data_IF_616302834341
#
_entry.id   IF_616302834341
#
_cell.length_a   1.000
_cell.length_b   1.000
_cell.length_c   1.000
_cell.angle_alpha   90.00
_cell.angle_beta   90.00
_cell.angle_gamma   90.00
#
_symmetry.space_group_name_H-M   'P 1'
#
loop_
_entity.id
_entity.type
_entity.pdbx_description
1 polymer ?
#
# COMPACT_ATOMS: atom_id res chain seq x y z
N UNK A 1 1.76 15.58 -16.99
CA UNK A 1 2.66 15.20 -15.94
C UNK A 1 4.43 16.30 -16.56
N UNK A 2 4.49 16.60 -18.06
CA UNK A 2 5.69 17.40 -18.21
C UNK A 2 5.62 18.72 -16.96
N UNK A 3 4.55 19.78 -17.45
CA UNK A 3 4.22 21.03 -16.68
C UNK A 3 4.54 20.52 -15.58
N UNK A 4 3.50 19.57 -14.60
CA UNK A 4 3.69 19.83 -13.08
C UNK A 4 4.72 19.19 -12.81
N UNK A 5 5.32 18.46 -13.34
CA UNK A 5 6.87 18.24 -13.03
C UNK A 5 8.11 19.53 -12.94
N UNK A 6 8.22 20.18 -14.27
CA UNK A 6 8.64 21.62 -13.95
C UNK A 6 8.32 22.68 -12.80
N UNK A 7 7.20 22.46 -12.73
CA UNK A 7 6.94 23.42 -11.29
C UNK A 7 7.27 22.80 -10.67
N UNK A 8 7.27 21.66 -10.02
CA UNK A 8 7.60 21.34 -8.87
C UNK A 8 8.96 21.10 -8.69
N UNK A 9 10.01 20.51 -9.83
CA UNK A 9 11.53 20.27 -9.28
C UNK A 9 12.55 20.70 -10.77
N UNK A 10 11.64 21.76 -11.00
CA UNK A 10 12.36 22.84 -12.69
C UNK A 10 12.67 21.80 -12.95
N UNK A 11 12.30 21.05 -13.71
CA UNK A 11 12.78 20.30 -14.66
C UNK A 11 11.45 18.72 -15.09
N UNK A 12 10.83 19.31 -16.09
CA UNK A 12 9.52 18.43 -16.63
C UNK A 12 10.01 16.87 -16.73
N UNK A 13 11.57 16.59 -17.00
CA UNK A 13 11.78 14.95 -17.13
C UNK A 13 12.31 14.21 -15.50
N UNK A 14 12.23 15.37 -14.82
CA UNK A 14 12.17 14.45 -13.02
C UNK A 14 10.96 15.29 -12.35
N UNK A 15 10.64 13.63 -12.00
CA UNK A 15 9.11 13.58 -11.20
C UNK A 15 9.45 13.96 -9.98
N UNK A 16 8.80 14.51 -9.17
CA UNK A 16 8.89 14.67 -7.34
C UNK A 16 9.20 13.50 -6.86
N UNK A 17 8.18 12.25 -7.41
CA UNK A 17 9.01 11.07 -6.59
C UNK A 17 10.07 10.85 -6.83
N UNK A 18 11.04 10.98 -7.74
CA UNK A 18 12.36 10.76 -8.37
C UNK A 18 13.19 11.58 -7.55
N UNK A 19 13.05 12.45 -7.29
CA UNK A 19 13.75 14.27 -6.86
C UNK A 19 13.24 13.23 -5.00
N UNK A 20 12.28 13.03 -4.80
CA UNK A 20 11.97 12.60 -3.24
C UNK A 20 12.96 11.25 -3.18
N UNK A 21 13.01 10.36 -3.78
CA UNK A 21 14.24 9.26 -3.68
C UNK A 21 15.29 9.62 -3.79
N UNK A 22 16.30 10.39 -4.77
CA UNK A 22 17.14 10.12 -4.54
C UNK A 22 17.64 11.48 -3.64
N UNK A 23 16.92 12.17 -2.95
CA UNK A 23 17.31 13.14 -1.91
C UNK A 23 17.42 12.33 -0.37
N UNK A 24 16.39 11.60 -0.37
CA UNK A 24 15.50 11.41 0.78
C UNK A 24 16.00 9.70 1.19
N UNK A 25 15.79 9.30 -0.03
CA UNK A 25 15.92 7.21 0.08
C UNK A 25 16.51 6.42 -1.08
N UNK A 26 17.70 7.35 -1.40
CA UNK A 26 18.36 6.90 -2.32
C UNK A 26 18.78 5.18 -2.76
N UNK A 27 18.29 4.35 -2.07
CA UNK A 27 18.61 2.90 -1.94
C UNK A 27 17.46 2.39 -2.26
N UNK A 28 15.89 2.95 -2.56
CA UNK A 28 14.57 2.63 -3.22
C UNK A 28 15.01 2.81 -4.67
N UNK A 29 15.97 2.97 -5.11
CA UNK A 29 15.96 3.53 -6.79
C UNK A 29 15.60 1.82 -7.50
N UNK A 30 14.52 1.83 -8.62
CA UNK A 30 14.86 0.94 -9.43
C UNK A 30 16.14 0.12 -10.28
N UNK A 31 15.89 -0.85 -10.33
CA UNK A 31 17.38 -1.96 -11.03
C UNK A 31 17.80 -2.53 -10.26
N UNK A 32 19.01 -3.42 -10.52
CA UNK A 32 19.38 -3.92 -9.59
C UNK A 32 20.74 -3.25 -8.81
N UNK A 33 21.41 -3.81 -7.58
CA UNK A 33 22.46 -3.63 -7.11
C UNK A 33 21.88 -2.32 -6.78
N UNK A 34 20.14 -1.73 -6.10
CA UNK A 34 20.04 -0.33 -5.91
C UNK A 34 20.77 -0.16 -4.59
N UNK A 35 21.06 -1.01 -3.48
CA UNK A 35 21.09 -0.26 -1.84
C UNK A 35 22.62 -0.40 -2.63
N UNK A 36 23.39 -0.82 -3.84
CA UNK A 36 24.77 -0.29 -3.56
C UNK A 36 24.90 0.87 -4.33
N UNK A 37 24.36 0.97 -5.23
CA UNK A 37 24.06 2.04 -6.32
C UNK A 37 23.63 3.58 -5.23
N UNK A 38 22.28 3.27 -4.71
CA UNK A 38 22.23 4.27 -3.75
C UNK A 38 22.84 5.22 -2.37
N UNK A 39 23.97 3.90 -1.94
CA UNK A 39 25.08 4.46 -1.18
C UNK A 39 26.07 5.23 -1.70
N UNK A 40 26.36 5.47 -2.75
CA UNK A 40 27.00 6.21 -4.03
C UNK A 40 26.20 7.65 -3.70
N UNK A 41 25.10 7.51 -3.30
CA UNK A 41 24.21 9.17 -3.46
C UNK A 41 23.57 9.45 -1.92
N UNK A 42 24.26 9.13 -1.04
CA UNK A 42 23.81 9.43 0.33
C UNK A 42 24.39 10.86 1.05
N UNK A 43 23.12 11.66 1.16
CA UNK A 43 23.22 12.97 1.43
C UNK A 43 22.61 13.38 2.83
N UNK A 44 22.97 14.79 3.25
CA UNK A 44 22.03 15.27 4.58
C UNK A 44 21.04 15.00 5.04
N UNK A 45 19.75 14.95 4.08
CA UNK A 45 18.50 15.19 3.47
C UNK A 45 18.26 13.10 3.83
N UNK A 46 18.96 12.53 4.10
CA UNK A 46 18.62 10.82 3.63
C UNK A 46 17.46 10.86 5.64
N UNK A 47 16.25 9.98 5.02
CA UNK A 47 15.91 9.34 6.19
C UNK A 47 16.79 7.88 6.70
N UNK A 48 17.99 7.97 6.94
CA UNK A 48 18.14 6.88 7.41
C UNK A 48 17.79 5.74 7.36
N UNK A 49 16.63 5.90 8.78
CA UNK A 49 16.43 4.60 8.78
C UNK A 49 14.83 3.85 7.90
N UNK A 50 14.46 4.74 7.24
CA UNK A 50 13.94 4.34 5.89
C UNK A 50 14.31 3.87 4.70
N UNK A 51 15.23 4.62 4.42
CA UNK A 51 16.58 4.06 3.58
C UNK A 51 17.31 2.64 3.75
N UNK A 52 17.30 2.74 4.84
CA UNK A 52 18.04 1.48 5.28
C UNK A 52 17.52 0.22 5.46
N UNK A 53 16.10 0.27 5.01
CA UNK A 53 15.09 -0.20 5.10
C UNK A 53 15.01 -1.35 3.67
N UNK A 54 15.63 -0.41 2.49
CA UNK A 54 15.67 -1.37 1.14
C UNK A 54 17.02 -2.66 1.32
N UNK A 55 16.50 -3.46 0.45
CA UNK A 55 17.13 -4.27 0.31
C UNK A 55 17.89 -4.49 -1.17
N UNK A 56 19.00 -5.22 -1.31
CA UNK A 56 20.17 -5.08 -2.34
C UNK A 56 19.15 -5.95 -3.57
N UNK A 57 18.63 -5.83 -4.44
CA UNK A 57 18.27 -6.60 -5.31
C UNK A 57 19.14 -7.30 -6.20
N UNK A 58 19.35 -8.40 -5.98
CA UNK A 58 19.92 -9.73 -6.93
C UNK A 58 19.36 -10.04 -7.63
N UNK A 59 19.60 -10.79 -8.44
CA UNK A 59 18.62 -12.13 -9.84
C UNK A 59 17.64 -12.75 -8.79
N UNK A 60 18.24 -13.10 -7.42
CA UNK A 60 17.92 -14.35 -6.88
C UNK A 60 16.62 -13.33 -5.92
N UNK A 61 16.68 -12.47 -5.83
CA UNK A 61 15.96 -11.58 -5.14
C UNK A 61 14.66 -11.17 -6.13
N UNK A 62 14.56 -10.84 -7.29
CA UNK A 62 14.44 -10.42 -8.46
C UNK A 62 13.22 -11.86 -8.91
N UNK A 63 14.09 -12.64 -9.12
CA UNK A 63 12.85 -14.22 -9.55
C UNK A 63 12.14 -13.86 -8.14
N UNK A 64 12.81 -14.44 -6.84
CA UNK A 64 11.63 -14.96 -5.88
C UNK A 64 10.35 -13.70 -5.44
N UNK A 65 10.38 -12.40 -5.91
CA UNK A 65 9.53 -10.94 -6.30
C UNK A 65 8.89 -11.24 -7.42
N UNK A 66 9.25 -11.48 -8.28
CA UNK A 66 8.51 -12.02 -9.57
C UNK A 66 7.46 -13.28 -9.28
N UNK A 67 8.18 -14.47 -8.45
CA UNK A 67 7.39 -15.41 -8.14
C UNK A 67 6.40 -15.07 -7.00
N UNK A 68 6.79 -13.98 -6.10
CA UNK A 68 5.61 -14.05 -5.37
C UNK A 68 4.84 -12.93 -5.64
N UNK A 69 4.90 -11.70 -6.75
CA UNK A 69 4.07 -10.96 -7.24
C UNK A 69 2.91 -11.98 -8.08
N UNK A 70 3.51 -12.80 -8.87
CA UNK A 70 2.87 -14.05 -9.42
C UNK A 70 1.47 -14.64 -8.56
N UNK A 71 1.90 -14.63 -7.63
CA UNK A 71 1.23 -15.21 -6.75
C UNK A 71 0.39 -14.70 -6.22
N UNK A 72 0.64 -13.60 -6.03
CA UNK A 72 -0.13 -12.10 -5.45
C UNK A 72 -1.17 -11.95 -6.13
N UNK A 73 -0.77 -11.29 -7.34
CA UNK A 73 -1.87 -11.62 -8.61
C UNK A 73 -2.62 -12.52 -8.74
N UNK A 74 -2.47 -13.04 -8.71
CA UNK A 74 -3.27 -14.45 -9.18
C UNK A 74 -4.70 -14.94 -7.87
N UNK A 75 -4.04 -14.59 -6.75
CA UNK A 75 -4.36 -15.01 -4.78
C UNK A 75 -5.56 -13.95 -4.54
N UNK A 76 -4.89 -12.36 -5.15
CA UNK A 76 -6.01 -11.64 -4.87
C UNK A 76 -6.76 -11.19 -5.93
N UNK A 77 -7.02 -11.62 -6.39
CA UNK A 77 -7.88 -11.48 -7.79
C UNK A 77 -9.21 -12.51 -7.74
N UNK A 78 -9.23 -13.65 -8.30
CA UNK A 78 -10.09 -14.66 -8.64
C UNK A 78 -9.35 -16.37 -7.72
N UNK A 79 -8.61 -15.74 -7.31
CA UNK A 79 -7.74 -17.13 -6.87
C UNK A 79 -6.94 -18.05 -8.11
N UNK A 80 -5.94 -18.91 -8.01
CA UNK A 80 -5.08 -19.58 -8.52
C UNK A 80 -5.91 -20.69 -9.69
N UNK A 81 -7.08 -21.20 -8.93
CA UNK A 81 -7.45 -22.63 -9.73
C UNK A 81 -8.21 -21.79 -10.25
N UNK A 82 -9.27 -20.77 -10.53
CA UNK A 82 -10.09 -20.32 -11.59
C UNK A 82 -10.05 -19.52 -12.94
N UNK A 83 -8.26 -18.90 -12.38
CA UNK A 83 -7.15 -18.54 -13.49
C UNK A 83 -6.18 -19.29 -14.01
N UNK A 84 -6.11 -20.54 -13.64
CA UNK A 84 -5.44 -21.63 -14.42
C UNK A 84 -6.41 -22.25 -15.16
N UNK A 85 -7.53 -22.37 -14.98
CA UNK A 85 -8.90 -23.00 -15.31
C UNK A 85 -8.97 -21.86 -16.81
N UNK A 86 -8.89 -20.76 -16.22
CA UNK A 86 -9.53 -19.89 -17.90
C UNK A 86 -8.29 -19.45 -18.97
N UNK A 87 -6.56 -19.81 -18.08
CA UNK A 87 -5.78 -19.74 -19.05
C UNK A 87 -5.72 -21.00 -20.01
N UNK A 88 -5.92 -22.24 -19.11
CA UNK A 88 -6.47 -23.76 -19.91
C UNK A 88 -7.20 -23.39 -20.74
N UNK A 89 -8.47 -22.93 -20.68
CA UNK A 89 -9.98 -22.85 -21.56
C UNK A 89 -9.44 -22.23 -22.23
N UNK A 90 -8.79 -20.86 -22.54
CA UNK A 90 -8.06 -19.89 -23.41
C UNK A 90 -7.37 -20.60 -24.30
N UNK A 91 -6.39 -21.10 -23.80
CA UNK A 91 -5.64 -21.54 -24.42
C UNK A 91 -5.98 -23.22 -25.48
N UNK A 92 -7.06 -24.02 -25.19
CA UNK A 92 -7.78 -24.91 -25.91
C UNK A 92 -8.61 -23.91 -26.94
N UNK A 93 -9.51 -22.84 -26.34
CA UNK A 93 -10.10 -21.45 -27.07
C UNK A 93 -9.42 -21.38 -28.24
N UNK A 94 -8.16 -21.00 -27.99
CA UNK A 94 -6.90 -20.48 -28.73
C UNK A 94 -7.59 -19.23 -30.44
N UNK A 95 -7.79 -20.52 -31.11
CA UNK A 95 -7.90 -20.33 -32.53
C UNK A 95 -9.41 -19.55 -32.85
N UNK A 96 -10.41 -19.57 -31.45
CA UNK A 96 -11.59 -18.58 -31.30
C UNK A 96 -11.04 -17.17 -31.16
N UNK A 97 -10.26 -17.05 -30.09
CA UNK A 97 -9.89 -16.15 -29.45
C UNK A 97 -9.45 -15.06 -30.14
N UNK A 98 -10.12 -13.76 -30.14
CA UNK A 98 -9.50 -12.55 -30.97
C UNK A 98 -7.69 -12.10 -30.37
N UNK A 99 -7.18 -11.35 -30.98
CA UNK A 99 -5.75 -10.73 -30.95
C UNK A 99 -6.14 -10.30 -30.24
N UNK A 100 -6.78 -8.91 -29.87
CA UNK A 100 -7.10 -8.13 -28.54
C UNK A 100 -7.18 -8.85 -27.54
N UNK A 101 -7.75 -10.54 -27.31
CA UNK A 101 -7.46 -11.32 -26.14
C UNK A 101 -5.77 -11.69 -25.71
N UNK A 102 -5.44 -12.02 -26.76
CA UNK A 102 -3.94 -12.35 -26.05
C UNK A 102 -2.84 -10.84 -25.93
N UNK A 103 -3.55 -10.12 -26.46
CA UNK A 103 -2.49 -8.42 -25.89
C UNK A 103 -3.23 -8.45 -24.72
N UNK A 104 -4.33 -8.42 -23.72
CA UNK A 104 -4.45 -8.69 -22.63
C UNK A 104 -3.90 -9.76 -21.60
N UNK A 105 -3.13 -11.10 -22.13
CA UNK A 105 -2.46 -11.75 -21.86
C UNK A 105 -0.67 -11.11 -21.65
N UNK A 106 -0.76 -10.60 -22.79
CA UNK A 106 0.23 -10.12 -22.88
C UNK A 106 0.61 -8.82 -22.13
N UNK A 107 -0.05 -7.78 -21.86
CA UNK A 107 -0.06 -6.61 -20.80
C UNK A 107 -0.07 -7.45 -19.83
N UNK A 108 -0.54 -8.21 -19.36
CA UNK A 108 -0.12 -9.08 -17.74
C UNK A 108 1.04 -9.31 -17.73
N UNK A 109 1.20 -10.05 -18.68
CA UNK A 109 3.09 -10.66 -18.80
C UNK A 109 4.24 -9.54 -18.98
N UNK A 110 4.08 -8.66 -19.76
CA UNK A 110 4.78 -7.10 -20.00
C UNK A 110 4.66 -6.89 -18.24
N UNK A 111 3.87 -6.54 -17.87
CA UNK A 111 3.31 -5.79 -16.55
C UNK A 111 4.34 -6.45 -15.04
N UNK A 112 4.70 -8.03 -15.58
CA UNK A 112 5.24 -8.98 -14.13
C UNK A 112 6.48 -8.34 -14.60
N UNK A 113 7.00 -8.61 -16.13
CA UNK A 113 8.73 -8.19 -16.70
C UNK A 113 9.49 -6.53 -16.10
N UNK A 114 7.94 -5.94 -16.70
CA UNK A 114 8.12 -4.59 -16.30
C UNK A 114 8.48 -4.02 -14.47
N UNK A 115 7.95 -5.08 -13.82
CA UNK A 115 8.30 -5.40 -12.07
C UNK A 115 9.91 -6.11 -11.77
N UNK A 116 10.43 -6.47 -12.70
CA UNK A 116 11.80 -7.64 -12.45
C UNK A 116 12.63 -6.67 -11.79
N UNK A 117 12.89 -5.75 -11.83
CA UNK A 117 14.01 -4.62 -11.40
C UNK A 117 13.52 -3.68 -10.24
N UNK A 118 12.17 -4.46 -9.64
CA UNK A 118 11.66 -3.64 -8.63
C UNK A 118 12.20 -4.47 -7.09
N UNK A 119 12.61 -4.23 -6.40
CA UNK A 119 13.20 -4.78 -5.14
C UNK A 119 12.41 -4.52 -4.22
N UNK A 120 11.30 -4.57 -4.16
CA UNK A 120 10.19 -4.09 -2.90
C UNK A 120 8.86 -4.81 -3.76
N UNK A 121 8.22 -5.87 -3.15
CA UNK A 121 7.24 -6.82 -3.74
C UNK A 121 5.76 -6.00 -3.24
N UNK A 122 5.65 -4.98 -2.76
CA UNK A 122 4.75 -4.34 -2.04
C UNK A 122 4.39 -4.38 -0.55
N UNK A 123 3.55 -3.73 -0.31
CA UNK A 123 3.08 -3.85 1.42
C UNK A 123 2.08 -5.08 1.04
N UNK A 124 2.33 -6.05 1.62
CA UNK A 124 1.64 -7.00 2.08
C UNK A 124 1.07 -7.57 0.59
N UNK A 125 2.55 -7.57 -0.40
CA UNK A 125 1.93 -7.89 -2.07
C UNK A 125 0.83 -7.28 -2.80
N UNK A 126 0.14 -6.18 -2.23
CA UNK A 126 -0.57 -5.69 -2.90
C UNK A 126 -0.62 -4.86 -3.99
N UNK A 127 0.24 -4.08 -3.81
CA UNK A 127 0.67 -3.02 -4.90
C UNK A 127 0.25 -3.27 -6.59
N UNK A 128 0.98 -4.43 -6.92
CA UNK A 128 0.86 -5.36 -8.06
C UNK A 128 -0.52 -5.45 -8.33
N UNK A 129 -1.21 -6.04 -7.29
CA UNK A 129 -2.45 -6.69 -7.47
C UNK A 129 -3.44 -5.84 -8.37
N UNK A 130 -3.15 -4.85 -7.58
CA UNK A 130 -4.10 -3.27 -8.27
C UNK A 130 -3.64 -2.95 -9.83
N UNK A 131 -2.91 -3.64 -10.19
CA UNK A 131 -2.45 -3.27 -11.99
C UNK A 131 -2.70 -4.34 -12.72
N UNK A 132 -2.57 -5.95 -12.22
CA UNK A 132 -2.77 -6.85 -13.15
C UNK A 132 -4.20 -7.41 -12.52
N UNK A 133 -4.95 -7.36 -11.24
CA UNK A 133 -6.21 -7.64 -11.50
C UNK A 133 -7.52 -7.35 -12.45
N UNK A 134 -7.38 -6.03 -13.11
CA UNK A 134 -8.32 -6.03 -14.01
C UNK A 134 -8.00 -6.25 -14.85
N UNK A 135 -6.60 -6.70 -15.34
CA UNK A 135 -6.37 -7.44 -17.01
C UNK A 135 -6.60 -8.98 -16.62
N UNK A 136 -6.47 -9.71 -15.24
CA UNK A 136 -6.66 -11.24 -15.03
C UNK A 136 -8.23 -11.12 -15.26
N UNK A 137 -8.74 -9.95 -14.71
CA UNK A 137 -10.34 -10.07 -14.61
C UNK A 137 -11.19 -10.00 -16.17
N UNK A 138 -10.84 -8.94 -17.29
CA UNK A 138 -11.09 -9.03 -18.20
C UNK A 138 -10.31 -10.01 -19.32
N UNK A 139 -9.30 -11.15 -18.99
CA UNK A 139 -8.75 -12.19 -19.52
C UNK A 139 -10.10 -13.40 -19.26
N UNK A 140 -10.58 -13.47 -17.64
CA UNK A 140 -11.31 -14.51 -17.68
C UNK A 140 -12.63 -13.98 -18.26
N UNK A 141 -13.23 -12.44 -18.47
CA UNK A 141 -14.88 -12.37 -18.95
C UNK A 141 -14.20 -12.64 -20.07
N UNK A 142 -13.51 -12.36 -21.27
CA UNK A 142 -12.98 -13.19 -22.54
C UNK A 142 -12.85 -14.32 -23.30
N UNK A 143 -12.69 -14.93 -21.77
CA UNK A 143 -13.06 -16.89 -22.38
C UNK A 143 -13.91 -17.17 -21.91
N UNK A 144 -14.21 -16.57 -21.06
CA UNK A 144 -15.67 -17.32 -20.47
C UNK A 144 -16.98 -16.62 -21.46
N UNK A 145 -16.50 -15.43 -21.81
CA UNK A 145 -17.86 -15.22 -23.35
C UNK A 145 -16.95 -16.33 -24.43
N UNK A 146 -16.30 -16.49 -25.08
CA UNK A 146 -16.53 -17.28 -26.03
C UNK A 146 -16.24 -19.22 -25.48
N UNK A 147 -16.23 -19.55 -24.28
CA UNK A 147 -16.32 -20.51 -23.68
C UNK A 147 -18.03 -20.90 -23.73
N UNK A 148 -18.64 -19.85 -23.39
CA UNK A 148 -20.10 -19.89 -23.07
C UNK A 148 -20.47 -20.20 -25.00
N UNK A 149 -20.18 -19.01 -25.90
CA UNK A 149 -21.06 -19.80 -27.22
C UNK A 149 -20.07 -20.68 -27.85
N UNK A 150 -19.30 -21.77 -27.57
CA UNK A 150 -18.68 -22.90 -28.13
C UNK A 150 -19.75 -23.42 -27.04
N UNK A 151 -19.33 -23.78 -26.10
CA UNK A 151 -19.99 -24.98 -24.97
C UNK A 151 -21.54 -25.01 -24.74
N UNK A 152 -21.86 -23.85 -24.90
CA UNK A 152 -23.74 -24.01 -24.67
C UNK A 152 -24.49 -24.88 -25.42
N UNK A 153 -24.21 -24.95 -27.34
CA UNK A 153 -24.68 -25.78 -28.29
C UNK A 153 -24.27 -27.49 -28.09
N UNK A 154 -22.95 -27.81 -27.55
CA UNK A 154 -22.34 -28.65 -27.18
C UNK A 154 -22.46 -29.60 -26.40
N UNK A 155 -22.05 -28.55 -25.23
CA UNK A 155 -21.84 -29.28 -23.99
C UNK A 155 -22.39 -28.51 -23.07
N UNK A 156 -23.68 -28.34 -22.92
CA UNK A 156 -24.46 -28.00 -21.44
C UNK A 156 -23.93 -27.81 -20.32
N UNK A 157 -23.93 -29.05 -19.88
CA UNK A 157 -22.60 -29.67 -18.62
C UNK A 157 -21.66 -28.96 -18.74
N UNK A 158 -20.43 -29.08 -19.30
CA UNK A 158 -19.68 -27.77 -18.85
C UNK A 158 -19.29 -26.77 -19.14
N UNK A 159 -20.66 -26.13 -19.34
CA UNK A 159 -20.80 -24.88 -19.04
C UNK A 159 -21.43 -24.30 -17.53
N UNK A 160 -22.50 -25.69 -17.71
CA UNK A 160 -22.83 -25.67 -15.88
C UNK A 160 -21.61 -25.48 -15.18
N UNK A 161 -20.54 -26.56 -15.38
CA UNK A 161 -19.19 -26.96 -14.35
C UNK A 161 -18.60 -25.34 -14.38
N UNK A 162 -18.28 -25.14 -15.47
CA UNK A 162 -17.49 -23.31 -15.67
C UNK A 162 -18.30 -22.06 -14.63
N UNK A 163 -19.59 -22.51 -14.54
CA UNK A 163 -20.69 -21.23 -13.83
C UNK A 163 -20.26 -21.85 -12.35
N UNK A 164 -20.12 -23.15 -12.39
CA UNK A 164 -19.90 -23.85 -10.56
C UNK A 164 -18.67 -23.26 -9.96
N UNK A 165 -17.55 -23.54 -10.88
CA UNK A 165 -15.98 -23.33 -10.61
C UNK A 165 -16.07 -21.29 -10.46
N UNK A 166 -16.52 -20.69 -11.56
CA UNK A 166 -16.67 -19.10 -10.90
C UNK A 166 -17.68 -18.62 -9.91
N UNK A 167 -18.62 -19.43 -9.48
CA UNK A 167 -19.30 -19.43 -8.35
C UNK A 167 -18.79 -19.45 -7.15
N UNK A 168 -18.21 -20.64 -6.99
CA UNK A 168 -17.50 -21.41 -6.00
C UNK A 168 -16.07 -20.56 -5.70
N UNK A 169 -15.18 -19.82 -6.66
CA UNK A 169 -14.47 -18.50 -6.67
C UNK A 169 -14.96 -17.66 -6.29
N UNK A 170 -16.15 -17.03 -5.82
CA UNK A 170 -16.35 -16.20 -5.52
C UNK A 170 -16.80 -16.49 -4.15
N UNK A 171 -17.09 -17.38 -3.99
CA UNK A 171 -18.19 -18.15 -2.64
C UNK A 171 -16.54 -18.12 -1.71
N UNK A 172 -15.54 -18.66 -2.32
CA UNK A 172 -14.59 -19.32 -1.45
C UNK A 172 -13.67 -17.82 -1.21
N UNK A 173 -13.52 -17.03 -2.17
CA UNK A 173 -13.09 -15.05 -1.64
C UNK A 173 -13.95 -14.65 -0.76
N UNK A 174 -15.33 -14.53 -0.55
CA UNK A 174 -16.27 -14.51 0.77
C UNK A 174 -16.08 -15.00 1.69
N UNK A 175 -15.89 -16.44 1.68
CA UNK A 175 -16.08 -17.16 3.03
C UNK A 175 -14.92 -17.32 3.81
N UNK A 176 -13.96 -17.28 3.03
CA UNK A 176 -12.61 -18.19 3.95
C UNK A 176 -11.53 -16.83 4.06
N UNK A 177 -11.43 -16.81 5.59
CA UNK A 177 -10.34 -16.51 5.56
C UNK A 177 -8.93 -16.57 6.01
N UNK A 178 -8.66 -17.32 4.69
CA UNK A 178 -6.82 -17.52 5.19
C UNK A 178 -6.50 -18.89 3.86
N UNK A 179 -5.72 -18.81 3.69
CA UNK A 179 -5.07 -20.25 2.50
C UNK A 179 -4.40 -19.46 1.18
N UNK A 180 -3.61 -20.03 0.49
CA UNK A 180 -3.06 -19.60 -0.93
C UNK A 180 -4.41 -20.09 -1.99
N UNK A 181 -5.45 -20.20 -1.73
CA UNK A 181 -6.22 -20.74 -2.74
C UNK A 181 -7.48 -19.54 -2.84
N UNK A 182 -7.83 -19.15 -2.04
CA UNK A 182 -8.45 -17.84 -1.70
C UNK A 182 -8.33 -16.54 -1.91
N UNK A 183 -8.70 -15.40 -1.99
CA UNK A 183 -8.28 -14.10 -2.11
C UNK A 183 -9.50 -13.49 -0.68
N UNK A 184 -8.75 -13.52 0.16
CA UNK A 184 -9.27 -13.16 1.46
C UNK A 184 -9.81 -11.62 1.44
N UNK A 185 -10.69 -11.94 1.58
CA UNK A 185 -11.34 -10.09 1.29
C UNK A 185 -11.80 -9.14 2.96
N UNK A 186 -12.06 -10.26 3.92
CA UNK A 186 -11.91 -9.92 5.05
C UNK A 186 -10.64 -9.45 5.69
N UNK A 187 -9.55 -9.82 5.34
CA UNK A 187 -8.15 -9.81 5.77
C UNK A 187 -7.86 -8.01 4.98
N UNK A 188 -8.09 -7.89 3.79
CA UNK A 188 -8.02 -6.90 3.41
C UNK A 188 -8.73 -5.45 3.67
N UNK A 189 -10.21 -6.15 3.95
CA UNK A 189 -11.05 -5.20 4.52
C UNK A 189 -10.35 -4.30 6.25
N UNK A 190 -10.39 -5.89 7.36
CA UNK A 190 -9.45 -5.66 8.07
C UNK A 190 -8.58 -4.64 8.51
N UNK A 191 -7.52 -4.45 7.33
CA UNK A 191 -6.47 -4.24 6.90
C UNK A 191 -6.47 -2.58 6.46
N UNK A 192 -7.62 -2.10 5.52
CA UNK A 192 -7.73 -0.91 5.31
C UNK A 192 -8.84 -0.32 6.36
N UNK A 193 -9.41 -0.90 7.02
CA UNK A 193 -10.31 -0.58 8.95
C UNK A 193 -9.12 -0.09 9.84
N UNK A 194 -8.47 -0.72 9.76
CA UNK A 194 -6.98 -0.99 11.10
C UNK A 194 -6.66 0.92 11.20
N UNK A 195 -5.90 1.77 10.37
CA UNK A 195 -5.71 2.27 10.28
C UNK A 195 -6.70 3.58 9.89
N UNK A 196 -8.26 3.59 9.59
CA UNK A 196 -9.13 4.32 9.63
C UNK A 196 -9.90 4.04 11.49
N UNK A 197 -9.48 3.22 11.95
CA UNK A 197 -10.05 3.19 13.23
C UNK A 197 -9.27 3.75 14.25
N UNK A 198 -7.53 3.51 13.79
CA UNK A 198 -6.39 4.84 14.60
C UNK A 198 -6.66 5.94 14.71
N UNK A 199 -6.48 6.45 13.28
CA UNK A 199 -7.19 7.78 13.18
C UNK A 199 -8.29 8.13 13.83
N UNK A 200 -9.98 7.51 13.24
CA UNK A 200 -11.23 8.23 13.94
C UNK A 200 -10.86 7.62 15.24
N UNK A 201 -9.80 6.89 15.75
CA UNK A 201 -9.90 7.19 17.58
C UNK A 201 -9.16 8.24 18.08
N UNK A 202 -8.19 8.79 17.53
CA UNK A 202 -7.44 9.97 17.54
C UNK A 202 -7.82 10.99 17.73
N UNK A 203 -8.80 11.45 16.14
CA UNK A 203 -9.87 12.16 16.40
C UNK A 203 -10.84 12.60 17.11
N UNK A 204 -11.06 11.41 17.78
CA UNK A 204 -12.12 11.58 18.77
C UNK A 204 -11.58 11.97 20.63
N UNK A 205 -10.07 11.31 20.52
CA UNK A 205 -9.65 12.13 21.92
C UNK A 205 -9.09 13.20 21.47
N UNK A 206 -8.89 14.03 20.54
CA UNK A 206 -8.55 15.27 20.39
C UNK A 206 -9.93 16.03 20.78
N UNK A 207 -10.92 15.27 20.05
CA UNK A 207 -12.18 16.39 20.17
C UNK A 207 -12.75 15.82 21.31
N UNK A 208 -12.32 15.24 22.30
CA UNK A 208 -12.79 15.11 24.58
C UNK A 208 -11.34 15.39 24.88
N UNK A 209 -10.38 15.90 24.75
CA UNK A 209 -9.34 16.02 25.60
C UNK A 209 -8.22 17.57 24.92
N UNK A 210 -8.44 18.08 23.72
CA UNK A 210 -7.90 18.98 23.63
C UNK A 210 -8.68 20.54 24.27
N UNK A 211 -8.99 20.55 25.01
CA UNK A 211 -9.62 21.80 26.13
C UNK A 211 -8.65 22.59 26.54
N UNK A 212 -8.93 23.62 26.78
CA UNK A 212 -9.40 24.78 26.10
C UNK A 212 -8.47 24.71 24.58
N UNK A 213 -9.75 25.68 23.71
CA UNK A 213 -8.71 25.64 22.30
C UNK A 213 -8.66 27.22 22.19
N UNK A 214 -7.82 28.05 21.44
CA UNK A 214 -7.35 27.33 20.26
C UNK A 214 -6.10 26.29 21.12
N UNK A 215 -5.86 25.15 20.47
CA UNK A 215 -4.88 24.13 20.83
C UNK A 215 -3.93 23.81 19.78
N UNK A 216 -2.77 22.77 20.38
CA UNK A 216 -1.24 22.44 19.59
C UNK A 216 -0.98 20.90 20.25
N UNK A 217 -1.65 20.17 19.63
CA UNK A 217 -1.45 18.92 20.08
C UNK A 217 -0.21 17.83 19.62
N UNK A 218 0.67 17.73 20.31
CA UNK A 218 1.90 16.90 19.82
C UNK A 218 2.15 16.20 20.24
N UNK A 219 2.47 15.01 19.26
CA UNK A 219 2.31 13.65 19.18
C UNK A 219 3.25 13.10 18.98
N UNK A 220 3.97 12.11 20.16
CA UNK A 220 5.01 11.14 19.79
C UNK A 220 4.41 10.15 20.17
N UNK A 221 4.68 9.82 18.34
CA UNK A 221 4.52 8.21 18.02
C UNK A 221 5.50 7.30 18.20
N UNK A 222 5.04 6.24 18.21
CA UNK A 222 5.99 5.33 18.36
C UNK A 222 7.13 4.79 17.07
N UNK A 223 8.45 4.94 17.85
CA UNK A 223 9.30 4.76 16.70
C UNK A 223 9.18 3.47 15.96
N UNK A 224 8.42 2.37 16.43
CA UNK A 224 8.28 0.94 15.92
C UNK A 224 7.27 1.43 14.59
N UNK A 225 6.38 1.87 14.83
CA UNK A 225 4.88 2.13 14.12
C UNK A 225 5.39 3.16 12.47
N UNK A 226 5.33 3.07 11.80
CA UNK A 226 6.05 4.14 10.58
C UNK A 226 4.94 3.88 9.80
N UNK A 227 3.43 3.47 10.22
CA UNK A 227 2.49 3.59 9.40
C UNK A 227 1.34 4.93 9.51
N UNK A 228 1.17 5.29 10.68
CA UNK A 228 0.27 6.37 10.84
C UNK A 228 1.04 7.11 11.01
N UNK A 229 0.98 8.47 10.82
CA UNK A 229 0.87 9.49 11.41
C UNK A 229 -0.38 10.46 11.59
N UNK A 230 -0.61 11.05 12.64
CA UNK A 230 -1.77 11.83 12.81
C UNK A 230 -1.57 13.34 12.66
N UNK A 231 -0.54 13.42 12.17
CA UNK A 231 -0.87 15.28 11.53
C UNK A 231 -1.55 15.23 10.48
N UNK A 232 -2.58 15.75 10.37
CA UNK A 232 -3.34 16.27 9.75
C UNK A 232 -3.93 17.71 10.17
N UNK A 233 -3.36 18.63 9.57
CA UNK A 233 -3.53 20.65 9.56
C UNK A 233 -4.40 20.98 8.17
N UNK A 234 -4.96 21.77 8.54
CA UNK A 234 -5.45 22.48 7.13
C UNK A 234 -4.16 23.07 7.07
N UNK A 235 -4.58 23.39 5.41
CA UNK A 235 -2.71 23.92 4.54
C UNK A 235 -2.62 25.32 5.33
N UNK A 236 -3.49 26.11 5.85
CA UNK A 236 -2.88 27.45 5.94
C UNK A 236 -3.43 27.31 7.51
N UNK A 237 -3.20 26.58 8.48
CA UNK A 237 -2.53 26.08 9.89
C UNK A 237 -3.41 26.92 10.43
N UNK A 238 -5.10 27.35 10.02
CA UNK A 238 -5.92 28.53 11.09
C UNK A 238 -7.11 27.22 11.85
N UNK A 239 -6.61 25.72 11.95
CA UNK A 239 -8.05 25.04 12.53
C UNK A 239 -7.50 25.33 14.28
N UNK A 240 -8.74 24.98 14.70
CA UNK A 240 -8.73 25.34 16.30
C UNK A 240 -7.71 24.51 17.45
N UNK A 241 -7.63 23.48 16.69
CA UNK A 241 -6.94 22.64 17.01
C UNK A 241 -5.40 21.79 15.91
N UNK A 242 -4.08 22.64 16.54
CA UNK A 242 -3.53 21.77 15.18
C UNK A 242 -2.92 20.68 16.24
N UNK A 243 -1.96 19.64 15.21
CA UNK A 243 -1.31 18.71 15.69
C UNK A 243 0.11 18.86 15.04
N UNK A 244 0.77 18.47 16.12
CA UNK A 244 2.10 18.14 15.45
C UNK A 244 3.17 17.35 15.54
N UNK A 245 4.08 16.83 15.35
CA UNK A 245 4.95 16.08 15.76
C UNK A 245 6.32 16.47 16.86
N UNK A 246 5.90 16.07 17.85
CA UNK A 246 6.96 15.77 18.61
C UNK A 246 8.21 15.36 18.39
N UNK A 247 8.87 17.09 18.55
CA UNK A 247 10.60 16.40 18.31
C UNK A 247 11.10 17.35 18.71
N UNK A 248 11.36 17.27 20.48
CA UNK A 248 11.80 17.92 20.87
C UNK A 248 13.72 17.88 20.93
N UNK A 249 14.23 17.06 20.98
CA UNK A 249 15.99 17.04 20.29
C UNK A 249 16.01 17.96 18.84
N UNK A 250 15.24 18.56 18.17
CA UNK A 250 15.00 19.44 16.79
C UNK A 250 14.40 20.48 17.19
N UNK A 251 13.36 20.53 17.87
CA UNK A 251 12.33 21.88 18.29
C UNK A 251 12.05 21.43 19.64
N UNK A 252 12.90 22.24 20.62
CA UNK A 252 12.73 22.67 22.26
C UNK A 252 10.76 22.82 22.45
N UNK A 253 10.51 22.13 23.32
CA UNK A 253 9.00 22.72 23.70
C UNK A 253 8.67 24.32 24.19
N UNK A 254 10.18 24.86 24.54
CA UNK A 254 10.38 26.60 24.69
C UNK A 254 10.21 27.14 23.28
N UNK A 255 10.47 26.23 22.45
CA UNK A 255 10.82 26.98 20.75
C UNK A 255 9.54 27.24 20.29
N UNK A 256 8.40 25.75 20.53
CA UNK A 256 7.10 25.29 20.31
C UNK A 256 6.19 26.22 20.88
N UNK A 257 6.32 26.97 22.52
CA UNK A 257 5.75 27.96 23.03
C UNK A 257 5.67 29.09 22.20
N UNK A 258 6.92 29.56 21.97
CA UNK A 258 7.54 30.52 21.40
C UNK A 258 6.59 30.77 19.67
N UNK A 259 6.57 30.08 19.13
CA UNK A 259 5.95 29.68 18.00
C UNK A 259 4.69 29.68 17.71
N UNK A 260 3.78 29.07 18.97
CA UNK A 260 2.26 29.28 19.07
C UNK A 260 1.88 29.53 20.59
N UNK A 261 1.92 30.68 20.65
CA UNK A 261 1.85 31.70 22.77
C UNK A 261 0.37 31.82 22.34
N UNK A 262 -0.29 31.66 21.60
CA UNK A 262 -1.86 31.66 21.54
C UNK A 262 -2.71 30.14 21.92
N UNK A 263 -1.72 29.36 21.78
CA UNK A 263 -2.34 27.59 21.70
C UNK A 263 -2.26 27.35 23.15
N UNK A 264 -2.69 26.23 24.08
CA UNK A 264 -2.88 25.08 24.69
C UNK A 264 -2.07 23.94 24.17
N UNK A 265 -0.71 23.90 24.83
CA UNK A 265 -0.32 22.59 24.58
C UNK A 265 -0.68 21.32 25.16
N UNK A 266 -0.84 20.35 24.62
CA UNK A 266 -0.73 19.04 25.11
C UNK A 266 0.31 17.86 24.63
N UNK A 267 0.67 16.88 24.88
CA UNK A 267 1.54 16.01 23.97
C UNK A 267 0.29 14.70 23.96
N UNK A 268 0.40 13.64 22.52
CA UNK A 268 -0.19 12.71 22.93
C UNK A 268 0.77 11.88 22.95
N UNK A 269 1.35 10.84 23.58
CA UNK A 269 2.38 9.49 23.55
C UNK A 269 1.89 8.17 23.43
N UNK A 270 2.23 7.80 22.33
CA UNK A 270 1.36 6.32 21.95
C UNK A 270 2.72 5.09 21.78
N UNK A 271 2.59 4.50 22.28
CA UNK A 271 3.15 3.30 22.06
C UNK A 271 2.78 1.87 22.15
N UNK A 272 3.23 0.69 20.75
CA UNK A 272 2.88 -0.60 21.04
C UNK A 272 3.80 -1.45 21.21
N UNK A 273 3.56 -2.28 22.61
CA UNK A 273 4.19 -3.03 22.94
C UNK A 273 3.45 -4.64 22.67
N UNK A 274 4.30 -5.71 22.42
CA UNK A 274 4.10 -7.05 21.95
C UNK A 274 3.86 -8.03 23.79
N UNK A 275 2.73 -8.26 23.78
CA UNK A 275 2.93 -9.02 25.21
C UNK A 275 1.78 -10.41 25.09
N UNK A 276 2.79 -11.88 24.68
CA UNK A 276 2.15 -12.81 24.38
C UNK A 276 1.33 -13.07 22.95
N UNK A 277 2.23 -12.45 22.24
CA UNK A 277 1.69 -12.26 20.72
C UNK A 277 0.42 -11.54 20.42
N UNK A 278 0.16 -10.74 21.16
CA UNK A 278 -1.08 -9.84 21.43
C UNK A 278 0.06 -8.14 21.21
N UNK A 279 -0.34 -7.63 20.13
CA UNK A 279 -0.49 -6.11 20.53
C UNK A 279 -1.36 -5.29 21.07
N UNK A 280 -0.13 -4.69 22.56
CA UNK A 280 -0.89 -4.14 23.31
C UNK A 280 -0.73 -2.53 23.02
N UNK A 281 -1.68 -1.56 23.14
CA UNK A 281 -1.14 -0.04 23.23
C UNK A 281 -1.08 0.47 24.29
N UNK A 282 -0.22 1.15 24.49
CA UNK A 282 -0.41 2.32 25.73
C UNK A 282 -0.73 3.86 25.41
N UNK A 283 -1.80 4.86 25.66
CA UNK A 283 -1.87 5.62 25.33
C UNK A 283 -1.26 6.62 26.43
N UNK A 284 -0.75 7.96 26.02
CA UNK A 284 -0.69 8.93 27.42
C UNK A 284 -1.42 10.36 26.70
N UNK A 285 -1.90 11.27 27.58
CA UNK A 285 -2.28 12.12 27.10
C UNK A 285 -1.81 13.26 28.23
N UNK A 286 -1.18 14.40 28.36
CA UNK A 286 -0.81 15.17 29.02
C UNK A 286 -1.01 16.88 28.44
N UNK A 287 -1.37 17.34 29.36
CA UNK A 287 -1.72 19.00 29.23
C UNK A 287 0.51 19.55 29.77
N UNK A 288 0.54 20.00 28.70
CA UNK A 288 2.09 20.83 29.12
C UNK A 288 2.01 22.11 28.69
N UNK A 289 0.88 22.49 29.58
CA UNK A 289 0.80 24.01 30.04
C UNK A 289 0.85 23.97 31.13
N UNK A 290 1.68 25.09 32.18
CA UNK A 290 1.33 25.10 33.46
C UNK A 290 0.09 25.30 33.67
N UNK A 291 -0.41 24.52 34.78
CA UNK A 291 -1.70 24.77 35.61
C UNK A 291 -1.37 25.99 36.10
N UNK A 292 -2.62 26.98 36.06
CA UNK A 292 -3.16 28.29 36.45
C UNK A 292 -2.40 28.11 38.02
#
# INVERSE_FOLDING_TARGET
MFFYNQAITGSGWLTPYSLYTDLHTPRHVYGFDNVERGKLRTGPRVIKNYDDWAENLTPQLAISNAATRLKASTRWTLGMVPLAFACGAGYVLGRRLGWGTWLVLAGIVSLHLAHIPYWFVGMEDHHYVFEAGPLWSVWVALVTSVALRTWLPLRPLLVAWWGALLTAAVVLNWTISGGTWSAPLEQAIGRVHFAKSEHGRFETLVRERARPTPALVLVDGDPADRHIDYVNNTPDLSGPVLIGRYLPETIPLDEVRRLFPDRHLFSYRIRHTFHNGKRLREEEWTALDPSP
#
